data_IF_926823654435
#
_entry.id   IF_926823654435
#
_cell.length_a   1.000
_cell.length_b   1.000
_cell.length_c   1.000
_cell.angle_alpha   90.00
_cell.angle_beta   90.00
_cell.angle_gamma   90.00
#
_symmetry.space_group_name_H-M   'P 1'
#
loop_
_entity.id
_entity.type
_entity.pdbx_description
1 polymer ?
#
# COMPACT_ATOMS: atom_id res chain seq x y z
N UNK A 1 -17.59 23.89 -19.36
CA UNK A 1 -17.89 22.91 -18.96
C UNK A 1 -17.10 21.86 -18.88
N UNK A 2 -16.52 21.73 -17.48
CA UNK A 2 -15.38 20.55 -17.43
C UNK A 2 -16.07 18.87 -18.01
N UNK A 3 -15.78 18.56 -18.98
CA UNK A 3 -16.47 17.13 -19.13
C UNK A 3 -16.03 15.77 -18.47
N UNK A 4 -16.30 14.60 -17.86
CA UNK A 4 -15.71 13.77 -17.14
C UNK A 4 -14.57 13.36 -17.94
N UNK A 5 -15.08 12.91 -19.80
CA UNK A 5 -13.73 12.29 -21.03
C UNK A 5 -12.32 13.33 -20.48
N UNK A 6 -12.68 14.35 -20.25
CA UNK A 6 -11.84 15.30 -20.44
C UNK A 6 -10.61 14.63 -18.57
N UNK A 7 -11.60 14.82 -17.97
CA UNK A 7 -11.04 14.24 -16.35
C UNK A 7 -10.26 12.91 -16.80
N UNK A 8 -10.47 11.97 -17.24
CA UNK A 8 -10.14 10.70 -17.65
C UNK A 8 -9.02 10.92 -18.69
N UNK A 9 -8.98 11.85 -19.67
CA UNK A 9 -7.85 11.90 -20.61
C UNK A 9 -6.71 12.93 -19.50
N UNK A 10 -6.96 13.24 -18.45
CA UNK A 10 -5.58 14.05 -17.56
C UNK A 10 -5.27 12.95 -16.68
N UNK A 11 -6.23 11.97 -15.88
CA UNK A 11 -5.81 11.45 -15.43
C UNK A 11 -5.04 9.61 -16.60
N UNK A 12 -5.50 9.75 -17.44
CA UNK A 12 -4.34 8.66 -18.69
C UNK A 12 -3.03 9.43 -18.31
N UNK A 13 -2.77 10.54 -18.75
CA UNK A 13 -2.00 11.40 -19.43
C UNK A 13 -1.03 11.58 -18.38
N UNK A 14 -0.92 11.81 -16.88
CA UNK A 14 -0.38 11.65 -15.49
C UNK A 14 -0.05 10.22 -15.29
N UNK A 15 -0.77 9.23 -15.22
CA UNK A 15 -0.85 7.79 -15.18
C UNK A 15 0.58 7.38 -16.27
N UNK A 16 0.84 7.65 -17.39
CA UNK A 16 1.90 7.21 -18.48
C UNK A 16 3.12 8.25 -18.16
N UNK A 17 2.83 9.05 -17.34
CA UNK A 17 4.13 9.47 -17.01
C UNK A 17 5.10 9.22 -15.39
N UNK A 18 4.03 8.60 -14.92
CA UNK A 18 3.85 7.80 -13.18
C UNK A 18 4.26 6.47 -13.77
N UNK A 19 3.92 6.14 -14.55
CA UNK A 19 3.60 3.85 -14.61
C UNK A 19 4.94 3.76 -14.87
N UNK A 20 6.16 4.10 -15.91
CA UNK A 20 7.11 3.76 -15.87
C UNK A 20 7.97 3.76 -14.55
N UNK A 21 7.62 4.45 -13.73
CA UNK A 21 8.47 4.50 -12.27
C UNK A 21 8.18 3.55 -11.68
N UNK A 22 6.67 3.77 -11.73
CA UNK A 22 6.13 2.43 -11.06
C UNK A 22 6.75 0.89 -10.59
N UNK A 23 6.45 0.93 -12.48
CA UNK A 23 6.60 -0.31 -13.05
C UNK A 23 8.06 -0.59 -12.60
N UNK A 24 9.23 0.72 -12.82
CA UNK A 24 10.99 0.23 -12.10
C UNK A 24 11.03 -0.33 -10.64
N UNK A 25 9.96 0.40 -9.70
CA UNK A 25 9.71 -0.09 -8.59
C UNK A 25 9.71 -0.99 -8.02
N UNK A 26 8.43 -1.78 -8.84
CA UNK A 26 7.40 -3.09 -8.53
C UNK A 26 8.65 -3.85 -9.12
N UNK A 27 9.45 -3.76 -10.16
CA UNK A 27 10.71 -5.29 -10.64
C UNK A 27 11.43 -5.01 -9.06
N UNK A 28 12.13 -3.71 -8.72
CA UNK A 28 13.04 -3.89 -8.13
C UNK A 28 12.10 -4.33 -6.25
N UNK A 29 11.11 -4.30 -6.08
CA UNK A 29 10.29 -4.47 -4.88
C UNK A 29 10.33 -3.75 -3.89
N UNK A 30 10.53 -2.44 -4.37
CA UNK A 30 10.50 -1.36 -3.60
C UNK A 30 9.01 -0.68 -2.97
N UNK A 31 8.19 -1.64 -2.36
CA UNK A 31 6.97 -1.04 -1.98
C UNK A 31 6.72 0.55 -1.49
N UNK A 32 7.73 0.55 -0.64
CA UNK A 32 8.12 1.72 0.14
C UNK A 32 7.76 3.35 -0.65
N UNK A 33 8.84 3.10 -1.75
CA UNK A 33 9.02 4.74 -2.46
C UNK A 33 7.80 4.31 -3.80
N UNK A 34 7.05 3.32 -3.98
CA UNK A 34 6.09 3.08 -4.85
C UNK A 34 4.46 4.13 -3.94
N UNK A 35 4.81 3.46 -2.68
CA UNK A 35 3.51 3.98 -2.56
C UNK A 35 3.39 5.67 -2.23
N UNK A 36 4.73 6.12 -2.12
CA UNK A 36 5.09 7.50 -1.86
C UNK A 36 5.00 8.25 -3.02
N UNK A 37 4.95 7.56 -4.48
CA UNK A 37 4.62 8.14 -6.13
C UNK A 37 2.96 8.16 -5.74
N UNK A 38 2.28 6.99 -5.68
CA UNK A 38 1.37 6.90 -5.31
C UNK A 38 0.71 7.99 -4.74
N UNK A 39 0.74 7.82 -3.31
CA UNK A 39 0.65 9.72 -2.68
C UNK A 39 0.75 10.77 -3.46
N UNK A 40 1.55 10.95 -4.06
CA UNK A 40 1.86 12.30 -5.04
C UNK A 40 0.84 12.51 -6.16
N UNK A 41 1.02 11.32 -6.82
CA UNK A 41 -0.02 11.13 -7.79
C UNK A 41 -1.29 11.17 -7.36
N UNK A 42 -1.91 10.57 -6.65
CA UNK A 42 -3.25 10.65 -5.81
C UNK A 42 -3.63 12.83 -5.50
N UNK A 43 -2.39 12.98 -4.62
CA UNK A 43 -2.64 14.29 -4.60
C UNK A 43 -2.78 15.26 -5.62
N UNK A 44 -2.20 14.86 -6.44
CA UNK A 44 -2.02 16.12 -8.03
C UNK A 44 -3.33 15.61 -8.65
N UNK A 45 -3.55 14.57 -8.51
CA UNK A 45 -5.55 14.33 -9.48
C UNK A 45 -6.64 14.97 -8.23
N UNK A 46 -6.01 14.86 -7.29
CA UNK A 46 -6.96 15.64 -5.96
C UNK A 46 -7.34 17.04 -6.27
N UNK A 47 -6.04 17.93 -6.25
CA UNK A 47 -5.86 19.34 -6.44
C UNK A 47 -6.61 19.59 -7.69
N UNK A 48 -6.12 18.80 -9.33
CA UNK A 48 -6.27 19.45 -10.13
C UNK A 48 -7.85 19.41 -10.81
N UNK A 49 -8.82 19.17 -10.21
CA UNK A 49 -10.13 19.75 -9.70
C UNK A 49 -10.99 18.60 -10.65
N UNK A 50 -10.69 17.20 -10.75
CA UNK A 50 -11.03 15.97 -10.91
C UNK A 50 -12.51 15.87 -10.29
N UNK A 51 -13.45 15.46 -11.46
CA UNK A 51 -14.98 15.49 -10.49
C UNK A 51 -14.87 14.15 -9.32
N UNK A 52 -15.31 14.54 -8.39
CA UNK A 52 -15.87 13.74 -6.98
C UNK A 52 -16.63 12.20 -8.12
N UNK A 53 -17.42 12.40 -8.41
CA UNK A 53 -18.02 11.31 -9.21
C UNK A 53 -16.69 10.22 -9.75
N UNK A 54 -15.41 10.54 -9.97
CA UNK A 54 -14.10 9.52 -10.08
C UNK A 54 -13.56 9.25 -8.82
N UNK A 55 -13.65 10.28 -8.00
CA UNK A 55 -12.30 9.96 -7.20
C UNK A 55 -13.36 9.16 -5.92
N UNK A 56 -14.74 9.55 -5.33
CA UNK A 56 -15.30 8.48 -4.40
C UNK A 56 -15.00 7.27 -4.67
N UNK A 57 -15.30 6.80 -5.95
CA UNK A 57 -15.47 5.36 -6.44
C UNK A 57 -14.05 4.51 -6.27
N UNK A 58 -13.19 5.47 -6.76
CA UNK A 58 -12.04 4.96 -6.96
C UNK A 58 -11.32 5.16 -5.37
N UNK A 59 -11.28 6.21 -4.42
CA UNK A 59 -11.41 5.84 -2.48
C UNK A 59 -11.68 4.64 -2.14
N UNK A 60 -13.08 4.47 -2.44
CA UNK A 60 -14.02 3.42 -1.93
C UNK A 60 -13.29 2.22 -1.86
N UNK A 61 -13.15 1.59 -3.84
CA UNK A 61 -12.57 0.33 -3.95
C UNK A 61 -11.06 -0.04 -3.30
N UNK A 62 -10.25 1.53 -3.03
CA UNK A 62 -8.96 1.07 -2.50
C UNK A 62 -9.11 0.56 -1.06
N UNK A 63 -10.47 1.24 -0.24
CA UNK A 63 -10.63 0.92 0.90
C UNK A 63 -11.26 -0.41 1.29
N UNK A 64 -11.97 -0.70 0.89
CA UNK A 64 -12.89 -2.00 0.28
C UNK A 64 -11.70 -3.31 -0.21
N UNK A 65 -10.82 -2.77 -0.79
CA UNK A 65 -10.07 -4.20 -1.09
C UNK A 65 -8.59 -4.26 -0.18
N UNK A 66 -7.82 -3.20 0.32
CA UNK A 66 -7.30 -2.99 1.24
C UNK A 66 -7.94 -3.32 2.54
N UNK A 67 -8.85 -2.72 3.32
CA UNK A 67 -9.63 -3.14 4.06
C UNK A 67 -9.87 -4.93 4.09
N UNK A 68 -10.28 -5.25 3.00
CA UNK A 68 -10.95 -6.52 2.70
C UNK A 68 -9.32 -7.98 2.85
N UNK A 69 -8.02 -7.32 2.62
CA UNK A 69 -6.98 -8.12 2.39
C UNK A 69 -6.89 -7.80 3.94
N UNK A 70 -6.86 -7.06 4.93
CA UNK A 70 -6.27 -6.94 6.31
C UNK A 70 -7.14 -7.57 7.02
N UNK A 71 -8.64 -7.82 7.15
CA UNK A 71 -9.52 -8.93 7.55
C UNK A 71 -9.43 -10.38 7.23
N UNK A 72 -9.08 -10.58 5.76
CA UNK A 72 -8.49 -11.84 5.40
C UNK A 72 -7.46 -12.09 6.59
N UNK A 73 -6.00 -11.76 6.13
CA UNK A 73 -5.00 -11.14 7.11
C UNK A 73 -4.76 -11.58 8.43
N UNK A 74 -5.64 -10.96 9.14
CA UNK A 74 -6.12 -11.25 10.33
C UNK A 74 -6.59 -12.79 10.82
N UNK A 75 -7.77 -13.10 9.81
CA UNK A 75 -8.32 -14.12 10.34
C UNK A 75 -7.47 -15.11 10.38
N UNK A 76 -8.19 -16.28 11.02
CA UNK A 76 -7.27 -17.97 11.76
C UNK A 76 -6.52 -18.47 10.36
N UNK A 77 -7.39 -18.51 9.45
CA UNK A 77 -7.40 -19.31 8.32
C UNK A 77 -7.09 -18.76 7.02
N UNK A 78 -7.05 -16.84 7.38
CA UNK A 78 -6.77 -16.19 5.98
C UNK A 78 -4.89 -16.13 5.63
N UNK A 79 -4.38 -16.54 6.68
CA UNK A 79 -2.58 -16.75 5.97
C UNK A 79 -2.07 -18.14 5.34
N UNK A 80 -3.17 -18.87 5.55
CA UNK A 80 -2.99 -20.32 5.14
C UNK A 80 -4.00 -20.26 3.92
N UNK A 81 -4.62 -19.39 3.36
CA UNK A 81 -5.31 -19.23 2.40
C UNK A 81 -4.40 -18.04 1.16
N UNK A 82 -3.78 -17.15 1.88
CA UNK A 82 -3.15 -16.11 1.35
C UNK A 82 -1.74 -16.93 0.68
N UNK A 83 -1.39 -17.66 1.61
CA UNK A 83 -0.02 -18.45 0.93
C UNK A 83 -0.59 -20.29 -0.13
N UNK A 84 -1.43 -20.69 -0.23
CA UNK A 84 -2.40 -20.68 -1.33
C UNK A 84 -2.55 -20.37 -2.58
N UNK A 85 -3.09 -18.61 -2.38
CA UNK A 85 -2.67 -17.95 -3.78
C UNK A 85 -2.02 -17.26 -4.07
N UNK A 86 -0.68 -18.02 -3.70
CA UNK A 86 0.63 -17.55 -3.98
C UNK A 86 1.25 -16.09 -2.86
N UNK A 87 0.89 -15.65 -2.12
CA UNK A 87 2.03 -14.94 -1.31
C UNK A 87 3.14 -15.98 -0.55
N UNK A 88 4.11 -15.99 -1.01
CA UNK A 88 5.23 -16.48 0.23
C UNK A 88 5.10 -16.75 1.47
N UNK A 89 5.49 -17.03 2.15
CA UNK A 89 5.23 -17.67 3.53
C UNK A 89 6.22 -16.14 4.61
N UNK A 90 7.33 -16.33 3.17
CA UNK A 90 8.59 -14.85 3.82
C UNK A 90 7.56 -13.73 3.96
N UNK A 91 6.67 -12.91 2.23
CA UNK A 91 6.27 -12.08 2.78
C UNK A 91 4.96 -11.34 3.81
N UNK A 92 4.33 -12.98 4.05
CA UNK A 92 3.77 -12.83 5.45
C UNK A 92 4.39 -13.04 6.66
N UNK A 93 5.30 -13.44 6.55
CA UNK A 93 6.23 -13.23 8.31
C UNK A 93 6.62 -12.17 8.44
N UNK A 94 6.74 -11.18 7.30
CA UNK A 94 7.98 -9.98 7.59
C UNK A 94 6.04 -9.02 7.97
N UNK A 95 5.16 -9.30 7.39
CA UNK A 95 3.82 -8.42 7.59
C UNK A 95 3.76 -8.74 9.37
N UNK A 96 4.03 -10.04 10.04
CA UNK A 96 3.19 -10.72 11.23
C UNK A 96 4.60 -9.94 12.34
N UNK A 97 5.87 -9.82 11.57
CA UNK A 97 6.94 -9.59 12.03
C UNK A 97 6.95 -7.70 12.58
N UNK A 98 6.28 -7.00 11.39
CA UNK A 98 6.11 -5.74 11.61
C UNK A 98 4.79 -5.41 12.60
N UNK A 99 3.94 -6.59 12.60
CA UNK A 99 2.51 -6.18 13.34
C UNK A 99 3.10 -6.70 15.01
N UNK A 100 3.61 -7.62 15.18
CA UNK A 100 4.12 -7.95 16.14
C UNK A 100 6.07 -8.02 16.59
N UNK A 101 6.12 -7.13 16.63
CA UNK A 101 7.64 -6.83 16.85
C UNK A 101 8.55 -7.50 17.84
N UNK A 102 7.63 -7.76 18.88
CA UNK A 102 8.55 -8.24 20.13
C UNK A 102 8.56 -9.82 19.98
N UNK A 103 7.38 -10.36 19.29
CA UNK A 103 7.85 -11.87 19.16
C UNK A 103 8.56 -12.07 18.50
N UNK A 104 8.90 -11.48 17.44
CA UNK A 104 10.12 -11.73 16.58
C UNK A 104 11.51 -10.69 16.33
N UNK A 105 11.53 -10.30 17.74
CA UNK A 105 12.90 -9.07 18.03
C UNK A 105 14.30 -10.16 18.12
N UNK A 106 14.08 -11.25 18.17
CA UNK A 106 15.33 -12.02 18.03
C UNK A 106 15.82 -12.57 16.27
N UNK A 107 14.88 -12.29 15.40
CA UNK A 107 15.30 -12.57 14.02
C UNK A 107 14.89 -11.81 13.18
N UNK A 108 14.12 -10.82 13.34
CA UNK A 108 14.04 -9.74 11.84
C UNK A 108 13.49 -8.87 11.77
N UNK A 109 13.31 -8.76 13.72
CA UNK A 109 12.49 -6.97 13.95
C UNK A 109 13.34 -6.64 14.87
N UNK A 110 14.43 -7.18 15.67
CA UNK A 110 15.64 -6.74 17.03
C UNK A 110 15.47 -5.02 16.63
N UNK A 111 15.49 -4.38 15.81
CA UNK A 111 16.27 -2.93 15.48
C UNK A 111 14.81 -2.16 15.63
N UNK A 112 13.79 -2.67 15.49
CA UNK A 112 12.38 -2.08 15.44
C UNK A 112 12.10 -1.97 16.90
N UNK A 113 12.29 -3.75 17.78
CA UNK A 113 11.61 -4.05 18.97
C UNK A 113 12.97 -2.93 19.89
N UNK A 114 13.97 -2.36 19.62
CA UNK A 114 15.14 -2.04 20.85
C UNK A 114 14.75 -0.74 20.59
N UNK A 115 14.31 0.04 19.35
CA UNK A 115 13.71 1.38 18.64
C UNK A 115 12.85 1.84 19.69
N UNK A 116 11.24 0.52 19.61
CA UNK A 116 10.48 1.08 20.90
C UNK A 116 11.14 0.66 22.33
N UNK A 117 11.70 0.24 22.87
CA UNK A 117 12.53 0.50 24.24
C UNK A 117 13.09 1.52 24.87
N UNK A 118 13.97 2.09 22.83
CA UNK A 118 14.98 2.85 23.78
C UNK A 118 14.19 4.41 24.48
N UNK A 119 12.98 4.28 23.57
CA UNK A 119 12.07 5.49 23.77
C UNK A 119 11.26 5.48 24.97
N UNK A 120 11.02 4.53 25.58
CA UNK A 120 10.40 4.20 26.22
C UNK A 120 11.50 3.93 27.80
N UNK A 121 12.60 3.55 27.82
CA UNK A 121 13.68 3.94 28.56
C UNK A 121 14.35 5.39 28.99
N UNK A 122 14.03 5.76 28.43
CA UNK A 122 14.48 7.81 28.55
C UNK A 122 13.78 7.90 29.53
#
# INVERSE_FOLDING_TARGET
>A
ERSIQLDFFLIFELALYTLPALILLALQSDLGTALVFIAIFSGIVFLSGVSWKIIVPVVLTALIVGGGFLLIFISKDGRAFLHQIGIPTYQINRILAWLNPFDYAQTTTYQQAQGQIAIGSG
#
